data_IF_436262940876
#
_entry.id   IF_436262940876
#
_cell.length_a   1.000
_cell.length_b   1.000
_cell.length_c   1.000
_cell.angle_alpha   90.00
_cell.angle_beta   90.00
_cell.angle_gamma   90.00
#
_symmetry.space_group_name_H-M   'P 1'
#
loop_
_entity.id
_entity.type
_entity.pdbx_description
1 polymer ?
#
# COMPACT_ATOMS: atom_id res chain seq x y z
N UNK A 1 -41.77 -1.64 17.44
CA UNK A 1 -40.88 -2.84 17.39
C UNK A 1 -40.05 -2.02 16.07
N UNK A 2 -39.24 -1.24 17.07
CA UNK A 2 -37.63 -0.68 15.98
C UNK A 2 -37.35 -2.48 16.37
N UNK A 3 -36.93 -2.90 14.86
CA UNK A 3 -36.00 -4.27 14.72
C UNK A 3 -34.52 -3.84 14.89
N UNK A 4 -33.57 -4.70 15.51
CA UNK A 4 -32.32 -4.35 15.92
C UNK A 4 -31.66 -3.87 14.68
N UNK A 5 -31.25 -2.61 14.36
CA UNK A 5 -30.51 -2.57 12.89
C UNK A 5 -29.10 -2.87 13.22
N UNK A 6 -28.58 -3.37 11.75
CA UNK A 6 -27.14 -3.61 11.88
C UNK A 6 -26.35 -3.22 12.58
N UNK A 7 -26.19 -2.17 12.81
CA UNK A 7 -25.24 -1.13 13.78
C UNK A 7 -24.80 -1.73 14.74
N UNK A 8 -26.22 -2.30 15.66
CA UNK A 8 -25.92 -2.73 17.11
C UNK A 8 -25.36 -4.20 16.83
N UNK A 9 -25.20 -4.97 15.79
CA UNK A 9 -24.70 -6.13 15.87
C UNK A 9 -23.42 -6.15 15.45
N UNK A 10 -22.67 -4.66 15.05
CA UNK A 10 -21.40 -5.25 14.16
C UNK A 10 -20.26 -5.27 15.08
N UNK A 11 -20.48 -4.37 16.19
CA UNK A 11 -19.50 -4.96 17.28
C UNK A 11 -19.74 -5.49 18.88
N UNK A 12 -20.97 -6.38 18.39
CA UNK A 12 -21.35 -6.97 20.13
C UNK A 12 -21.03 -8.04 19.92
N UNK A 13 -20.78 -8.50 21.04
CA UNK A 13 -19.78 -9.53 22.00
C UNK A 13 -20.78 -10.40 21.81
N UNK A 14 -20.26 -11.72 20.69
CA UNK A 14 -20.87 -13.13 20.21
C UNK A 14 -20.37 -13.67 21.84
N UNK A 15 -21.69 -13.85 22.59
CA UNK A 15 -21.76 -15.11 23.20
C UNK A 15 -21.92 -16.45 23.15
N UNK A 16 -21.10 -17.00 23.40
CA UNK A 16 -20.92 -18.49 23.30
C UNK A 16 -21.81 -19.30 22.02
N UNK A 17 -21.66 -18.36 20.68
CA UNK A 17 -22.22 -19.13 19.91
C UNK A 17 -21.05 -20.04 18.77
N UNK A 18 -21.77 -21.00 18.60
CA UNK A 18 -20.09 -21.76 18.15
C UNK A 18 -20.43 -21.78 16.38
N UNK A 19 -21.53 -21.14 15.80
CA UNK A 19 -21.60 -20.69 14.86
C UNK A 19 -20.39 -20.17 13.90
N UNK A 20 -19.75 -20.68 12.49
CA UNK A 20 -19.42 -19.75 11.53
C UNK A 20 -19.80 -18.47 11.27
N UNK A 21 -19.41 -17.33 12.23
CA UNK A 21 -19.63 -15.48 11.43
C UNK A 21 -19.51 -15.50 10.78
N UNK A 22 -19.38 -14.73 9.35
CA UNK A 22 -19.29 -13.97 8.19
C UNK A 22 -18.01 -12.73 9.52
N UNK A 23 -16.75 -12.90 10.61
CA UNK A 23 -16.34 -11.80 10.82
C UNK A 23 -15.08 -12.44 11.47
N UNK A 24 -14.47 -11.92 11.86
CA UNK A 24 -13.19 -12.24 12.94
C UNK A 24 -12.94 -11.77 14.08
N UNK A 25 -12.81 -11.96 15.36
CA UNK A 25 -12.47 -11.52 16.80
C UNK A 25 -11.08 -11.02 16.60
N UNK A 26 -11.36 -9.78 17.00
CA UNK A 26 -10.02 -8.72 17.31
C UNK A 26 -9.52 -9.65 18.71
N UNK A 27 -8.83 -10.23 18.97
CA UNK A 27 -8.41 -10.76 19.81
C UNK A 27 -6.95 -9.62 20.57
N UNK A 28 -7.49 -8.84 21.53
CA UNK A 28 -6.21 -8.02 22.19
C UNK A 28 -5.41 -7.15 21.08
N UNK A 29 -6.32 -6.76 20.16
CA UNK A 29 -6.02 -5.55 19.03
C UNK A 29 -5.04 -4.28 19.52
N UNK A 30 -3.74 -4.29 19.10
CA UNK A 30 -3.05 -3.07 19.66
C UNK A 30 -2.56 -3.30 20.89
N UNK A 31 -2.31 -4.63 21.78
CA UNK A 31 -1.93 -4.58 23.12
C UNK A 31 -0.55 -5.60 22.95
N UNK A 32 -0.79 -6.56 22.21
CA UNK A 32 -0.01 -7.85 22.21
C UNK A 32 0.23 -8.58 20.77
N UNK A 33 -0.86 -8.75 20.08
CA UNK A 33 -0.93 -9.36 19.10
C UNK A 33 -0.82 -8.04 17.63
N UNK A 34 0.10 -8.44 16.25
CA UNK A 34 0.58 -7.72 15.81
C UNK A 34 0.21 -8.39 14.29
N UNK A 35 -0.46 -8.08 13.55
CA UNK A 35 -0.81 -8.46 12.03
C UNK A 35 0.85 -8.79 11.69
N UNK A 36 0.83 -10.39 11.02
CA UNK A 36 2.31 -11.04 10.45
C UNK A 36 2.20 -9.89 9.01
N UNK A 37 3.65 -9.18 9.12
CA UNK A 37 4.07 -8.15 7.70
C UNK A 37 3.40 -8.57 6.83
N UNK A 38 3.71 -9.85 6.47
CA UNK A 38 3.63 -10.32 4.60
C UNK A 38 2.46 -10.59 4.95
N UNK A 39 1.45 -11.45 4.93
CA UNK A 39 -0.02 -11.88 5.40
C UNK A 39 -0.84 -9.98 5.11
N UNK A 40 -0.22 -9.16 5.79
CA UNK A 40 -0.69 -7.90 5.95
C UNK A 40 -0.70 -7.06 4.46
N UNK A 41 0.51 -7.21 4.46
CA UNK A 41 1.30 -6.29 2.84
C UNK A 41 0.50 -7.34 1.78
N UNK A 42 0.46 -8.29 1.48
CA UNK A 42 -0.42 -9.20 0.52
C UNK A 42 -2.06 -8.69 0.84
N UNK A 43 -2.46 -9.09 1.98
CA UNK A 43 -3.93 -8.35 2.00
C UNK A 43 -4.35 -7.35 1.27
N UNK A 44 -3.48 -5.93 1.45
CA UNK A 44 -3.27 -4.75 1.11
C UNK A 44 -3.21 -4.99 -0.22
N UNK A 45 -2.53 -5.73 -1.19
CA UNK A 45 -2.33 -6.44 -2.01
C UNK A 45 -3.55 -6.46 -3.09
N UNK A 46 -3.80 -7.53 -2.72
CA UNK A 46 -5.48 -7.68 -3.17
C UNK A 46 -6.33 -6.66 -3.00
N UNK A 47 -6.60 -5.99 -2.01
CA UNK A 47 -7.43 -4.69 -1.77
C UNK A 47 -7.49 -3.54 -3.01
N UNK A 48 -5.82 -3.47 -2.82
CA UNK A 48 -5.21 -2.22 -3.91
C UNK A 48 -5.90 -3.05 -5.28
N UNK A 49 -5.73 -4.24 -6.00
CA UNK A 49 -6.30 -4.51 -7.23
C UNK A 49 -7.46 -4.12 -7.15
N UNK A 50 -8.36 -4.47 -6.77
CA UNK A 50 -9.93 -4.33 -6.75
C UNK A 50 -9.78 -3.20 -6.71
N UNK A 51 -9.80 -2.07 -6.12
CA UNK A 51 -9.68 -0.63 -5.63
C UNK A 51 -9.48 0.18 -7.63
N UNK A 52 -8.35 -1.01 -8.18
CA UNK A 52 -8.27 -0.18 -9.30
C UNK A 52 -9.38 -0.58 -10.21
N UNK A 53 -9.89 -1.97 -10.42
CA UNK A 53 -11.22 -2.65 -10.30
C UNK A 53 -11.66 -1.24 -10.32
N UNK A 54 -12.40 -0.73 -9.76
CA UNK A 54 -13.68 0.05 -8.95
C UNK A 54 -13.19 0.89 -10.14
N UNK A 55 -12.00 1.50 -10.61
CA UNK A 55 -11.52 3.19 -10.58
C UNK A 55 -11.77 2.79 -12.57
N UNK A 56 -11.38 1.43 -12.81
CA UNK A 56 -11.18 1.32 -14.37
C UNK A 56 -13.08 1.12 -14.54
N UNK A 57 -13.82 1.02 -13.47
CA UNK A 57 -15.75 0.30 -13.67
C UNK A 57 -15.86 2.18 -13.64
N UNK A 58 -15.14 3.08 -12.90
CA UNK A 58 -16.00 4.87 -12.98
C UNK A 58 -15.18 5.79 -13.51
N UNK A 59 -14.89 5.17 -15.07
CA UNK A 59 -13.89 6.38 -15.33
C UNK A 59 -14.17 7.95 -15.59
N UNK A 60 -15.66 8.36 -15.76
CA UNK A 60 -16.45 9.00 -15.32
C UNK A 60 -16.58 9.82 -14.47
N UNK A 61 -15.71 9.32 -13.38
CA UNK A 61 -15.42 10.17 -11.98
C UNK A 61 -13.61 10.10 -11.63
N UNK A 62 -12.93 10.80 -11.95
CA UNK A 62 -12.01 10.84 -11.41
C UNK A 62 -11.60 10.64 -10.16
N UNK A 63 -12.58 11.25 -9.00
CA UNK A 63 -12.24 10.76 -7.50
C UNK A 63 -12.69 8.95 -7.57
N UNK A 64 -12.84 8.48 -8.40
CA UNK A 64 -13.22 6.52 -8.10
C UNK A 64 -11.55 6.46 -8.08
N UNK A 65 -10.90 7.10 -8.79
CA UNK A 65 -9.70 6.45 -9.00
C UNK A 65 -8.35 6.67 -8.10
N UNK A 66 -8.91 7.74 -6.98
CA UNK A 66 -8.28 8.10 -5.57
C UNK A 66 -7.66 7.71 -4.53
N UNK A 67 -8.68 6.46 -4.56
CA UNK A 67 -8.65 5.17 -3.55
C UNK A 67 -7.84 4.12 -3.66
N UNK A 68 -7.34 4.15 -5.30
CA UNK A 68 -6.58 3.19 -6.08
C UNK A 68 -5.15 3.65 -5.65
N UNK A 69 -4.72 4.75 -6.18
CA UNK A 69 -3.55 5.52 -5.98
C UNK A 69 -2.98 5.25 -4.50
N UNK A 70 -3.86 6.35 -3.31
CA UNK A 70 -3.93 5.83 -1.75
C UNK A 70 -3.41 4.70 -1.39
N UNK A 71 -4.24 3.56 -1.76
CA UNK A 71 -4.00 2.35 -1.65
C UNK A 71 -2.76 1.45 -2.28
N UNK A 72 -2.12 2.18 -3.50
CA UNK A 72 -1.03 1.69 -4.00
C UNK A 72 -0.05 1.87 -3.31
N UNK A 73 0.32 2.94 -2.90
CA UNK A 73 0.96 3.50 -2.21
C UNK A 73 1.20 2.76 -1.11
N UNK A 74 0.24 2.78 0.08
CA UNK A 74 0.46 1.93 1.35
C UNK A 74 0.92 0.64 1.36
N UNK A 75 0.19 0.20 0.32
CA UNK A 75 0.73 -1.19 0.13
C UNK A 75 1.75 -1.21 -0.36
N UNK A 76 2.57 -0.73 -1.51
CA UNK A 76 4.07 -0.73 -1.27
C UNK A 76 4.70 -0.39 -0.13
N UNK A 77 4.62 0.47 0.50
CA UNK A 77 5.25 0.88 1.62
C UNK A 77 5.22 0.04 2.52
N UNK A 78 4.08 -1.01 3.31
CA UNK A 78 3.76 -1.97 4.43
C UNK A 78 4.76 -2.98 3.28
N UNK A 79 5.16 -3.63 2.22
CA UNK A 79 6.06 -4.80 1.49
C UNK A 79 7.23 -4.50 1.80
N UNK A 80 7.62 -2.74 1.28
CA UNK A 80 8.95 -2.21 1.87
C UNK A 80 9.14 -2.24 2.96
N UNK A 81 8.53 -1.86 4.26
CA UNK A 81 8.76 -2.08 5.65
C UNK A 81 8.75 -3.30 5.62
N UNK A 82 8.55 -4.19 5.50
CA UNK A 82 8.46 -5.46 6.25
C UNK A 82 9.70 -6.55 5.19
N UNK A 83 10.05 -6.41 4.30
CA UNK A 83 11.27 -6.58 3.61
C UNK A 83 12.53 -6.23 4.53
N UNK A 84 12.34 -4.71 5.16
CA UNK A 84 13.25 -4.05 5.55
C UNK A 84 12.88 -4.05 7.17
N UNK A 85 13.27 -5.10 7.63
CA UNK A 85 12.58 -4.20 9.56
C UNK A 85 13.14 -3.70 10.55
N UNK A 86 14.11 -3.11 9.82
CA UNK A 86 14.97 -2.52 10.53
C UNK A 86 14.96 -0.74 9.82
N UNK A 87 14.19 -0.90 8.91
CA UNK A 87 14.67 0.77 8.05
C UNK A 87 14.43 2.05 9.01
N UNK A 88 13.56 1.94 9.83
CA UNK A 88 13.70 3.00 10.75
C UNK A 88 14.62 3.23 11.81
N UNK A 89 15.11 2.34 12.37
CA UNK A 89 16.73 2.95 12.95
C UNK A 89 17.90 3.30 12.03
N UNK A 90 17.45 2.59 10.33
CA UNK A 90 18.67 2.81 9.68
C UNK A 90 18.40 4.12 8.82
N UNK A 91 17.31 4.42 8.83
CA UNK A 91 16.79 5.90 8.38
C UNK A 91 17.94 7.01 8.74
N UNK A 92 18.16 7.87 7.84
CA UNK A 92 19.31 9.30 8.58
C UNK A 92 18.19 10.20 8.90
N UNK A 93 18.54 10.57 10.23
CA UNK A 93 17.96 11.60 10.77
C UNK A 93 18.45 12.86 10.17
N UNK A 94 17.05 14.00 9.91
CA UNK A 94 17.59 14.74 9.31
C UNK A 94 17.61 15.28 7.69
N UNK A 95 17.36 14.03 7.08
CA UNK A 95 16.86 13.66 5.46
C UNK A 95 15.54 14.10 5.47
N UNK A 96 14.85 15.17 4.60
CA UNK A 96 13.77 15.00 3.73
C UNK A 96 13.48 13.49 2.64
N UNK A 97 13.85 12.74 2.82
CA UNK A 97 14.26 11.66 1.69
C UNK A 97 12.59 11.01 1.96
N UNK A 98 11.69 10.59 1.32
CA UNK A 98 10.43 9.87 1.51
C UNK A 98 10.51 8.81 1.93
N UNK A 99 9.74 8.46 2.37
CA UNK A 99 9.86 6.81 3.48
C UNK A 99 10.30 5.41 2.03
N UNK A 100 9.60 5.60 0.76
CA UNK A 100 9.73 4.62 -0.12
C UNK A 100 10.77 4.99 -0.87
N UNK A 101 11.65 6.15 -0.90
CA UNK A 101 12.46 6.46 -1.80
C UNK A 101 13.79 5.87 -1.08
N UNK A 102 13.70 5.60 0.41
CA UNK A 102 14.82 5.14 1.09
C UNK A 102 15.12 3.53 0.79
N UNK A 103 13.54 2.73 1.50
CA UNK A 103 13.28 1.62 1.35
C UNK A 103 13.92 1.01 -0.29
N UNK A 104 13.22 1.86 -1.21
CA UNK A 104 14.07 0.93 -2.77
C UNK A 104 15.41 0.87 -2.84
N UNK A 105 16.37 2.02 -2.15
CA UNK A 105 18.03 1.97 -1.62
C UNK A 105 17.99 0.78 -1.76
N UNK A 106 17.40 0.41 -0.29
CA UNK A 106 17.93 -0.55 0.65
C UNK A 106 17.74 -1.69 -0.31
N UNK A 107 16.23 -1.95 -0.84
CA UNK A 107 16.14 -3.25 -1.72
C UNK A 107 16.52 -3.60 -3.19
N UNK A 108 17.07 -2.41 -3.94
CA UNK A 108 17.98 -2.61 -4.74
C UNK A 108 18.87 -3.37 -5.17
N UNK A 109 19.60 -3.88 -3.94
CA UNK A 109 20.92 -4.43 -4.00
C UNK A 109 20.03 -5.93 -3.94
N UNK A 110 19.23 -6.31 -3.24
CA UNK A 110 18.36 -7.60 -3.25
C UNK A 110 17.89 -8.45 -4.88
N UNK A 111 17.36 -6.55 -5.00
CA UNK A 111 16.53 -7.16 -6.45
C UNK A 111 17.55 -7.31 -7.80
N UNK A 112 18.41 -6.76 -7.63
CA UNK A 112 19.38 -6.53 -9.30
C UNK A 112 20.30 -8.31 -9.01
N UNK A 113 19.73 -8.91 -8.05
CA UNK A 113 20.18 -10.59 -7.88
C UNK A 113 19.44 -11.50 -8.56
N UNK A 114 18.15 -10.70 -8.84
CA UNK A 114 17.37 -12.17 -9.30
C UNK A 114 16.44 -11.23 -10.69
N UNK A 115 16.23 -10.16 -11.26
CA UNK A 115 15.84 -9.27 -11.82
C UNK A 115 16.80 -8.42 -12.46
N UNK A 116 16.74 -7.98 -13.94
CA UNK A 116 17.27 -7.91 -14.73
C UNK A 116 17.40 -6.05 -14.33
N UNK A 117 18.96 -5.40 -15.05
CA UNK A 117 18.81 -4.31 -14.20
C UNK A 117 18.38 -2.87 -14.98
N UNK A 118 17.05 -3.17 -15.60
CA UNK A 118 16.15 -2.28 -16.61
C UNK A 118 15.23 -3.04 -15.42
N UNK A 119 14.85 -3.81 -15.34
CA UNK A 119 13.14 -4.04 -14.53
C UNK A 119 13.63 -3.67 -13.05
N UNK A 120 14.73 -3.38 -12.26
CA UNK A 120 14.75 -2.99 -11.18
C UNK A 120 14.81 -1.19 -11.67
N UNK A 121 15.77 -0.71 -12.31
CA UNK A 121 15.43 0.65 -13.09
C UNK A 121 13.84 1.04 -13.34
N UNK A 122 13.10 0.41 -13.87
CA UNK A 122 11.86 0.69 -14.56
C UNK A 122 11.26 0.65 -13.03
N UNK A 123 11.04 -0.39 -11.71
CA UNK A 123 10.35 -0.25 -10.74
C UNK A 123 11.00 1.28 -9.93
N UNK A 124 12.09 1.40 -10.24
CA UNK A 124 12.68 2.47 -8.99
C UNK A 124 12.24 3.70 -9.45
N UNK A 125 11.75 4.16 -11.25
CA UNK A 125 11.31 5.17 -11.58
C UNK A 125 9.76 5.32 -10.98
N UNK A 126 8.80 4.26 -11.87
CA UNK A 126 7.66 4.17 -11.02
C UNK A 126 7.32 3.98 -9.52
N UNK A 127 8.21 3.69 -8.41
CA UNK A 127 8.09 4.47 -7.38
C UNK A 127 8.60 5.95 -7.08
N UNK A 128 9.66 6.25 -7.34
CA UNK A 128 9.59 7.71 -7.49
C UNK A 128 9.05 8.57 -7.65
N UNK A 129 7.72 8.25 -9.13
CA UNK A 129 6.59 8.99 -9.50
C UNK A 129 5.18 8.93 -8.37
N UNK A 130 5.45 7.53 -8.02
CA UNK A 130 4.47 7.44 -6.81
C UNK A 130 4.47 8.21 -5.26
N UNK A 131 5.76 8.24 -5.03
CA UNK A 131 5.94 9.34 -3.92
C UNK A 131 6.01 11.05 -4.38
N UNK A 132 5.92 11.16 -5.93
CA UNK A 132 6.22 12.50 -6.04
C UNK A 132 4.57 12.79 -6.11
N UNK A 133 3.62 11.95 -6.37
CA UNK A 133 2.24 12.26 -6.59
C UNK A 133 1.38 12.38 -5.74
N UNK A 134 2.14 11.42 -4.29
CA UNK A 134 1.42 11.68 -3.34
C UNK A 134 2.41 11.72 -2.34
N UNK A 135 3.29 13.34 -1.81
CA UNK A 135 4.94 12.89 -1.36
C UNK A 135 4.46 12.82 0.43
N UNK A 136 3.22 13.50 0.87
CA UNK A 136 2.73 13.25 2.17
C UNK A 136 1.68 12.28 2.47
N UNK A 137 1.45 11.06 1.45
CA UNK A 137 0.30 10.33 1.70
C UNK A 137 -0.71 10.95 1.80
N UNK A 138 -1.28 12.23 1.66
CA UNK A 138 -2.30 13.27 1.91
C UNK A 138 -3.53 13.27 0.07
N UNK A 139 -2.75 13.16 -1.02
CA UNK A 139 -3.14 13.66 -1.88
C UNK A 139 -4.44 13.38 -2.34
N UNK A 140 -4.69 11.81 -2.31
CA UNK A 140 -5.93 11.17 -2.62
C UNK A 140 -7.20 11.02 -1.61
N UNK A 141 -6.41 11.60 -0.65
CA UNK A 141 -7.62 11.67 0.88
C UNK A 141 -8.40 12.62 1.21
N UNK A 142 -7.75 13.51 1.04
CA UNK A 142 -9.05 14.98 1.49
C UNK A 142 -9.07 15.30 0.51
N UNK A 143 -10.11 16.53 0.22
CA UNK A 143 -10.77 17.55 -0.64
C UNK A 143 -9.52 18.46 -0.93
N UNK A 144 -9.08 19.26 -0.27
CA UNK A 144 -7.88 19.94 -0.34
C UNK A 144 -6.65 19.05 -0.44
N UNK A 145 -6.42 17.77 -0.39
CA UNK A 145 -4.79 16.84 0.03
C UNK A 145 -3.91 17.25 -0.82
N UNK A 146 -4.31 17.67 -1.99
CA UNK A 146 -3.32 17.78 -3.04
C UNK A 146 -2.46 18.95 -2.85
N UNK A 147 -3.17 20.67 -2.92
CA UNK A 147 -3.10 21.62 -2.47
C UNK A 147 -2.12 21.28 -1.22
N UNK A 148 -2.39 21.15 -0.05
CA UNK A 148 -1.80 20.42 1.43
C UNK A 148 -0.61 19.87 0.84
N UNK A 149 -0.26 18.64 0.04
CA UNK A 149 0.63 17.41 -0.01
C UNK A 149 1.69 18.51 -1.32
N UNK A 150 1.62 18.87 -2.27
CA UNK A 150 2.38 19.53 -3.42
C UNK A 150 2.21 20.87 -2.76
N UNK A 151 2.36 21.86 -1.86
CA UNK A 151 2.39 22.79 -1.64
C UNK A 151 3.68 23.60 -1.38
N UNK A 152 4.89 22.63 -1.22
CA UNK A 152 6.12 22.49 -0.96
C UNK A 152 7.13 22.11 -2.43
N UNK A 153 6.90 21.33 -3.21
CA UNK A 153 7.00 20.77 -4.23
C UNK A 153 6.20 20.61 -4.98
N UNK A 154 5.21 21.58 -5.91
CA UNK A 154 4.74 21.00 -6.73
C UNK A 154 4.84 20.89 -8.31
N UNK A 155 3.52 19.66 -8.68
CA UNK A 155 4.59 18.86 -10.40
C UNK A 155 4.63 20.03 -11.06
N UNK A 156 5.80 20.05 -11.90
CA UNK A 156 5.88 21.22 -12.63
C UNK A 156 5.52 20.90 -14.16
N UNK A 157 4.60 19.88 -14.14
CA UNK A 157 3.90 19.49 -15.58
C UNK A 157 2.37 19.10 -14.85
N UNK A 158 1.24 20.06 -14.41
CA UNK A 158 -0.10 19.33 -13.35
C UNK A 158 -1.03 18.48 -14.23
N UNK A 159 -0.83 18.03 -15.50
CA UNK A 159 -1.76 17.60 -16.20
C UNK A 159 -1.13 16.12 -16.55
N UNK A 160 -1.37 15.30 -15.31
CA UNK A 160 -0.97 13.65 -15.07
C UNK A 160 -2.28 12.98 -15.45
N UNK A 161 -2.12 12.18 -16.37
CA UNK A 161 -2.92 11.16 -17.02
C UNK A 161 -2.47 9.63 -16.34
N UNK A 162 -3.12 8.58 -15.96
CA UNK A 162 -3.24 7.73 -15.44
C UNK A 162 -3.71 6.65 -15.87
N UNK A 163 -3.07 5.76 -16.52
CA UNK A 163 -3.80 4.15 -17.27
C UNK A 163 -4.29 3.54 -15.89
N UNK A 164 -4.99 3.29 -15.84
CA UNK A 164 -5.73 2.30 -14.44
C UNK A 164 -4.90 0.58 -15.16
N UNK A 165 -5.08 0.54 -16.25
CA UNK A 165 -5.08 -0.80 -16.40
C UNK A 165 -3.50 -1.26 -16.71
N UNK A 166 -2.27 0.02 -17.14
CA UNK A 166 -1.37 -0.24 -17.31
C UNK A 166 -0.71 0.04 -15.57
N UNK A 167 -1.40 0.68 -14.69
CA UNK A 167 -1.40 0.62 -13.39
C UNK A 167 -1.25 -0.73 -12.67
N UNK A 168 -3.00 -1.65 -12.92
CA UNK A 168 -3.28 -2.68 -12.37
C UNK A 168 -1.26 -3.67 -12.76
N UNK A 169 -1.52 -3.93 -13.77
CA UNK A 169 -0.71 -4.77 -14.46
C UNK A 169 0.49 -4.92 -13.66
N UNK A 170 1.12 -3.71 -13.88
CA UNK A 170 2.58 -3.01 -12.80
C UNK A 170 2.47 -3.38 -11.77
N UNK A 171 1.40 -3.18 -11.03
CA UNK A 171 1.26 -3.05 -9.41
C UNK A 171 1.39 -4.85 -9.18
N UNK A 172 0.56 -5.57 -9.96
CA UNK A 172 0.55 -7.15 -9.87
C UNK A 172 2.04 -8.07 -10.05
N UNK A 173 3.09 -6.76 -11.07
CA UNK A 173 3.99 -7.66 -10.99
C UNK A 173 5.01 -7.26 -9.89
N UNK A 174 4.98 -5.68 -9.45
CA UNK A 174 5.32 -5.75 -8.22
C UNK A 174 5.05 -6.61 -7.16
N UNK A 175 3.96 -6.98 -6.39
CA UNK A 175 3.63 -7.86 -5.69
C UNK A 175 3.96 -9.13 -5.57
N UNK A 176 3.89 -9.70 -7.01
CA UNK A 176 4.36 -11.20 -6.93
C UNK A 176 5.98 -11.11 -6.77
N UNK A 177 6.69 -10.05 -7.08
CA UNK A 177 8.04 -10.05 -7.28
C UNK A 177 8.72 -9.65 -5.56
N UNK A 178 8.03 -8.67 -5.25
CA UNK A 178 8.40 -8.46 -3.52
C UNK A 178 7.56 -10.00 -2.63
N UNK A 179 6.60 -10.64 -3.15
CA UNK A 179 6.16 -11.60 -2.49
C UNK A 179 7.21 -12.98 -2.49
N UNK A 180 7.93 -13.20 -3.76
CA UNK A 180 9.57 -13.55 -4.40
C UNK A 180 10.17 -13.67 -3.57
N UNK A 181 10.81 -12.22 -3.21
CA UNK A 181 12.21 -12.12 -2.61
C UNK A 181 11.63 -12.50 -1.19
N UNK A 182 9.85 -12.09 -0.29
CA UNK A 182 9.65 -12.73 1.02
C UNK A 182 10.09 -13.96 1.22
N UNK A 183 9.67 -14.85 0.71
CA UNK A 183 9.90 -16.53 0.53
C UNK A 183 11.12 -16.71 0.53
N UNK A 184 12.19 -16.24 0.10
CA UNK A 184 13.75 -16.76 -0.15
C UNK A 184 14.25 -16.31 0.94
N UNK A 185 14.01 -15.16 1.71
CA UNK A 185 14.08 -14.46 3.11
C UNK A 185 13.89 -15.02 4.31
N UNK A 186 12.83 -16.26 3.99
CA UNK A 186 12.45 -17.03 5.43
C UNK A 186 12.86 -18.43 4.64
N UNK A 187 13.67 -18.51 3.49
CA UNK A 187 13.96 -20.36 3.37
C UNK A 187 15.60 -20.52 3.56
N UNK A 188 16.24 -19.07 4.46
CA UNK A 188 17.64 -19.36 4.87
C UNK A 188 17.67 -18.82 6.18
N UNK A 189 16.73 -18.88 6.86
CA UNK A 189 16.30 -19.06 8.43
C UNK A 189 16.35 -19.95 8.86
#
# INVERSE_FOLDING_TARGET
MMDNLPFDKVFAKQDGQAERFPGFLLEDHGKHTRAEPKVLAWVYAEATLRTIDFGLENLDTPEAGYPALFMARHTVELYLKGLVPDWETQKPKGKNRHAIDYLKEILSEQLKRDYDEQEVQALSKFLTQFSKLDPKSMAFRYQDGAVVSLRDDPLSDPEIWIDFQALKQSLSMIFEALDKIWGKQNSKA
#
